data_IF_566094418906
#
_entry.id   IF_566094418906
#
_cell.length_a   1.000
_cell.length_b   1.000
_cell.length_c   1.000
_cell.angle_alpha   90.00
_cell.angle_beta   90.00
_cell.angle_gamma   90.00
#
_symmetry.space_group_name_H-M   'P 1'
#
loop_
_entity.id
_entity.type
_entity.pdbx_description
1 polymer ?
#
# COMPACT_ATOMS: atom_id res chain seq x y z
N UNK A 1 -14.86 29.68 -3.18
CA UNK A 1 -13.24 28.98 -3.52
C UNK A 1 -13.24 27.59 -3.94
N UNK A 2 -12.34 26.64 -4.23
CA UNK A 2 -12.05 25.50 -4.46
C UNK A 2 -11.64 24.91 -3.09
N UNK A 3 -12.74 23.98 -2.88
CA UNK A 3 -12.76 23.29 -1.19
C UNK A 3 -11.08 22.19 -1.26
N UNK A 4 -10.64 22.28 -0.33
CA UNK A 4 -9.31 21.78 -0.10
C UNK A 4 -9.07 20.74 1.19
N UNK A 5 -8.93 19.30 0.80
CA UNK A 5 -8.25 18.75 2.30
C UNK A 5 -7.20 18.41 2.24
N UNK A 6 -6.33 18.69 3.55
CA UNK A 6 -5.27 18.00 3.86
C UNK A 6 -5.19 17.02 4.44
N UNK A 7 -4.59 16.06 3.40
CA UNK A 7 -4.29 14.65 3.33
C UNK A 7 -3.02 14.52 4.39
N UNK A 8 -2.73 13.66 5.36
CA UNK A 8 -1.74 13.15 5.70
C UNK A 8 -1.07 11.40 6.50
N UNK A 9 -0.39 11.29 6.20
CA UNK A 9 0.25 9.79 6.41
C UNK A 9 1.46 10.10 7.20
N UNK A 10 1.21 9.47 8.47
CA UNK A 10 2.34 9.74 9.39
C UNK A 10 2.62 8.51 9.54
N UNK A 11 3.83 7.72 9.26
CA UNK A 11 4.80 7.01 9.67
C UNK A 11 5.86 7.00 10.71
N UNK A 12 6.19 6.01 11.35
CA UNK A 12 7.66 5.87 12.15
C UNK A 12 8.77 6.53 11.96
N UNK A 13 9.12 7.23 10.82
CA UNK A 13 10.12 7.83 10.53
C UNK A 13 9.78 8.92 9.35
N UNK A 14 8.78 9.39 8.87
CA UNK A 14 8.30 9.87 8.01
C UNK A 14 6.94 10.77 8.36
N UNK A 15 6.43 11.90 7.57
CA UNK A 15 5.09 12.29 7.66
C UNK A 15 5.37 12.96 6.19
N UNK A 16 4.24 12.26 4.86
CA UNK A 16 3.83 12.60 3.50
C UNK A 16 2.36 13.72 4.47
N UNK A 17 2.50 14.35 3.24
CA UNK A 17 1.58 15.39 3.47
C UNK A 17 0.92 15.77 2.00
N UNK A 18 -0.42 16.32 1.97
CA UNK A 18 -1.14 16.30 0.09
C UNK A 18 -2.16 17.63 0.87
N UNK A 19 -2.09 18.59 -0.26
CA UNK A 19 -3.34 19.23 -0.24
C UNK A 19 -4.29 18.98 -1.76
N UNK A 20 -5.42 18.53 -1.16
CA UNK A 20 -6.14 17.86 -2.55
C UNK A 20 -7.58 18.53 -3.14
N UNK A 21 -7.65 19.45 -3.90
CA UNK A 21 -9.06 19.70 -4.53
C UNK A 21 -10.12 18.55 -5.07
N UNK A 22 -11.10 17.90 -4.43
CA UNK A 22 -11.40 16.32 -4.50
C UNK A 22 -12.46 16.77 -5.66
N UNK A 23 -12.95 18.03 -5.65
CA UNK A 23 -13.86 18.38 -6.95
C UNK A 23 -13.45 18.22 -8.52
N UNK A 24 -11.97 18.24 -8.46
CA UNK A 24 -11.40 18.55 -9.22
C UNK A 24 -10.24 17.95 -9.57
N UNK A 25 -10.48 17.27 -8.38
CA UNK A 25 -9.26 15.99 -8.39
C UNK A 25 -7.62 16.65 -8.94
N UNK A 26 -7.30 18.20 -8.23
CA UNK A 26 -6.21 18.50 -8.34
C UNK A 26 -5.60 18.69 -7.04
N UNK A 27 -4.22 18.34 -7.25
CA UNK A 27 -2.78 17.92 -5.94
C UNK A 27 -2.52 19.62 -6.13
N UNK A 28 -2.50 20.50 -5.08
CA UNK A 28 -2.21 21.55 -5.07
C UNK A 28 -0.63 21.80 -4.51
N UNK A 29 -0.58 20.79 -3.47
CA UNK A 29 0.42 20.75 -2.60
C UNK A 29 1.25 19.67 -2.47
N UNK A 30 2.11 18.77 -2.66
CA UNK A 30 2.53 17.72 -2.17
C UNK A 30 3.76 17.85 -1.23
N UNK A 31 3.97 16.94 -0.30
CA UNK A 31 5.80 16.77 0.33
C UNK A 31 5.71 16.00 1.22
N UNK A 32 6.70 15.56 1.90
CA UNK A 32 7.67 14.48 2.49
C UNK A 32 8.22 15.10 3.75
N UNK A 33 8.11 15.20 4.78
CA UNK A 33 9.24 15.18 6.08
C UNK A 33 9.62 13.99 6.05
N UNK A 34 11.05 13.50 6.11
CA UNK A 34 11.57 12.50 6.32
C UNK A 34 12.52 12.48 7.46
N UNK A 35 12.50 11.12 7.84
CA UNK A 35 13.78 11.29 9.23
C UNK A 35 13.62 12.05 10.95
N UNK A 36 11.88 11.59 11.06
CA UNK A 36 11.61 12.09 12.38
C UNK A 36 12.41 11.31 13.18
N UNK A 37 12.89 11.64 14.16
CA UNK A 37 13.24 12.12 15.46
C UNK A 37 15.18 10.96 15.13
N UNK A 38 15.76 11.40 13.95
CA UNK A 38 17.13 11.00 13.48
C UNK A 38 17.23 11.87 12.45
N UNK A 39 17.25 13.60 12.99
CA UNK A 39 17.83 14.57 13.07
C UNK A 39 17.65 15.92 13.22
N UNK A 40 17.09 17.24 12.42
CA UNK A 40 16.91 18.46 13.00
C UNK A 40 15.07 18.51 13.49
N UNK A 41 14.55 17.04 12.52
CA UNK A 41 13.02 16.91 12.84
C UNK A 41 12.60 15.89 14.30
N UNK A 42 12.61 16.29 15.39
CA UNK A 42 12.49 15.62 16.56
C UNK A 42 11.70 14.35 16.83
N UNK A 43 10.13 14.84 16.57
CA UNK A 43 9.10 14.15 16.87
C UNK A 43 8.64 14.93 15.65
N UNK A 44 6.61 13.94 15.79
CA UNK A 44 5.76 14.24 14.53
C UNK A 44 5.34 15.92 15.08
N UNK A 45 5.35 16.45 15.89
CA UNK A 45 4.94 17.86 16.27
C UNK A 45 5.53 18.61 15.18
N UNK A 46 6.98 18.52 15.24
CA UNK A 46 8.27 19.27 14.57
C UNK A 46 7.66 19.08 13.31
N UNK A 47 7.25 17.42 12.83
CA UNK A 47 7.18 17.14 11.58
C UNK A 47 6.32 17.96 10.90
N UNK A 48 5.11 18.20 11.51
CA UNK A 48 3.78 18.99 11.28
C UNK A 48 4.04 20.01 10.74
N UNK A 49 4.59 21.22 11.86
CA UNK A 49 5.11 22.57 11.13
C UNK A 49 6.09 22.05 10.46
N UNK A 50 7.16 21.69 10.24
CA UNK A 50 8.03 21.21 9.00
C UNK A 50 7.00 21.19 7.28
N UNK A 51 6.30 20.60 7.36
CA UNK A 51 5.15 19.80 6.40
C UNK A 51 4.25 21.63 6.06
N UNK A 52 4.21 22.43 7.06
CA UNK A 52 3.28 23.63 7.21
C UNK A 52 4.34 24.63 6.63
N UNK A 53 5.55 24.50 6.83
CA UNK A 53 6.66 25.52 6.48
C UNK A 53 6.85 25.49 5.27
N UNK A 54 7.10 24.26 4.66
CA UNK A 54 7.02 23.50 3.06
C UNK A 54 6.55 24.30 2.51
N UNK A 55 4.66 23.73 2.35
CA UNK A 55 3.88 24.11 2.08
C UNK A 55 3.37 25.93 1.75
N UNK A 56 3.75 26.63 2.81
CA UNK A 56 3.94 28.53 3.39
C UNK A 56 5.13 28.63 2.09
N UNK A 57 6.54 28.04 1.75
CA UNK A 57 7.67 28.30 0.92
C UNK A 57 7.05 27.91 -0.59
N UNK A 58 6.41 26.77 -0.78
CA UNK A 58 5.71 26.80 -1.85
C UNK A 58 4.65 27.88 -2.52
N UNK A 59 4.43 28.84 -1.57
CA UNK A 59 3.38 29.34 -2.08
C UNK A 59 1.63 29.48 -0.77
N UNK A 60 1.39 28.02 -0.51
CA UNK A 60 0.20 27.40 -0.24
C UNK A 60 0.52 27.57 1.26
N UNK A 61 -0.39 28.32 1.55
CA UNK A 61 -0.60 28.88 3.49
C UNK A 61 -1.96 28.57 3.71
N UNK A 62 -2.04 27.61 4.75
CA UNK A 62 -3.09 27.22 5.09
C UNK A 62 -3.93 28.11 5.39
N UNK A 63 -4.33 29.09 6.02
CA UNK A 63 -5.12 30.17 5.71
C UNK A 63 -5.58 30.89 4.32
N UNK A 64 -4.66 30.40 3.35
CA UNK A 64 -5.39 30.38 1.72
C UNK A 64 -6.26 29.16 0.96
N UNK A 65 -6.05 28.21 2.13
CA UNK A 65 -6.17 26.94 1.01
C UNK A 65 -7.79 26.52 1.00
N UNK A 66 -8.77 27.21 1.79
CA UNK A 66 -9.92 26.97 2.16
C UNK A 66 -10.34 25.47 2.49
N UNK A 67 -9.55 25.26 3.51
CA UNK A 67 -9.41 23.68 3.97
C UNK A 67 -11.07 23.37 5.05
N UNK A 68 -10.99 22.21 3.99
CA UNK A 68 -12.94 21.70 5.02
C UNK A 68 -12.20 20.94 5.65
N UNK A 69 -11.74 19.67 5.71
CA UNK A 69 -11.18 18.62 6.43
C UNK A 69 -9.70 18.63 6.55
N UNK A 70 -9.13 17.44 7.93
CA UNK A 70 -8.42 16.80 7.73
C UNK A 70 -8.25 15.63 7.54
N UNK A 71 -7.71 14.85 6.20
CA UNK A 71 -7.65 12.87 5.89
C UNK A 71 -6.36 12.40 7.02
N UNK A 72 -6.92 11.40 7.54
CA UNK A 72 -5.35 10.60 8.42
C UNK A 72 -5.36 9.54 7.70
N UNK A 73 -4.59 8.87 6.79
CA UNK A 73 -4.29 7.36 6.88
C UNK A 73 -4.21 6.73 7.79
N UNK A 74 -5.08 5.98 8.27
CA UNK A 74 -4.59 4.96 9.67
C UNK A 74 -4.96 3.43 8.81
N UNK A 75 -3.67 2.66 9.45
CA UNK A 75 -3.33 1.23 8.78
C UNK A 75 -4.30 0.41 9.47
N UNK A 76 -5.10 0.28 10.73
CA UNK A 76 -5.57 -0.99 11.44
C UNK A 76 -6.71 -0.38 11.94
N UNK A 77 -8.29 -0.69 11.41
CA UNK A 77 -9.36 -0.25 12.15
C UNK A 77 -10.10 -1.36 13.23
N UNK A 78 -9.23 -2.58 12.97
CA UNK A 78 -9.94 -3.77 13.31
C UNK A 78 -11.12 -4.35 12.87
N UNK A 79 -12.07 -5.08 13.69
CA UNK A 79 -12.75 -5.59 12.85
C UNK A 79 -14.29 -4.55 12.79
N UNK A 80 -14.19 -4.06 13.53
CA UNK A 80 -15.71 -2.86 14.34
C UNK A 80 -15.03 -1.50 13.35
N UNK A 81 -14.22 -1.17 12.66
CA UNK A 81 -13.67 -0.14 12.13
C UNK A 81 -12.96 0.00 10.79
N UNK A 82 -13.83 0.45 9.97
CA UNK A 82 -13.10 0.33 8.68
C UNK A 82 -13.49 1.03 7.48
N UNK A 83 -14.84 2.00 7.96
CA UNK A 83 -15.85 3.10 7.13
C UNK A 83 -14.72 4.37 7.55
N UNK A 84 -14.40 5.48 6.20
CA UNK A 84 -13.91 6.77 6.74
C UNK A 84 -15.21 7.16 7.98
N UNK A 85 -13.90 7.86 9.03
CA UNK A 85 -14.71 8.06 10.25
C UNK A 85 -14.11 9.26 10.60
N UNK A 86 -15.48 10.31 11.36
CA UNK A 86 -14.43 11.67 12.24
C UNK A 86 -14.28 11.28 13.64
N UNK A 87 -12.60 11.78 13.66
CA UNK A 87 -11.95 11.84 14.58
C UNK A 87 -12.49 12.29 15.55
N UNK A 88 -12.88 11.94 17.15
CA UNK A 88 -13.18 11.67 18.52
C UNK A 88 -12.18 10.91 19.37
N UNK A 89 -12.16 11.59 21.05
CA UNK A 89 -11.18 10.56 22.01
C UNK A 89 -11.87 9.58 21.59
N UNK A 90 -12.87 8.80 21.38
CA UNK A 90 -13.39 7.53 21.39
C UNK A 90 -12.72 6.78 20.31
N UNK A 91 -12.99 7.38 19.15
CA UNK A 91 -12.44 6.74 18.17
C UNK A 91 -10.69 6.41 18.47
N UNK A 92 -9.87 7.73 19.20
CA UNK A 92 -8.17 7.62 19.33
C UNK A 92 -7.86 6.44 20.05
N UNK A 93 -9.05 6.17 21.42
CA UNK A 93 -9.00 5.21 22.47
C UNK A 93 -9.07 3.71 21.63
N UNK A 94 -9.88 4.29 20.46
CA UNK A 94 -9.91 2.97 19.77
C UNK A 94 -8.74 1.82 19.18
N UNK A 95 -8.51 3.26 18.58
CA UNK A 95 -7.21 2.94 17.50
C UNK A 95 -6.09 2.73 18.63
N UNK A 96 -5.84 3.30 19.37
CA UNK A 96 -4.73 2.71 20.60
C UNK A 96 -4.62 1.13 21.11
N UNK A 97 -5.98 1.13 21.18
CA UNK A 97 -6.20 -0.26 21.65
C UNK A 97 -5.76 -1.35 20.18
N UNK A 98 -6.03 -1.02 19.42
CA UNK A 98 -5.41 -1.67 18.12
C UNK A 98 -4.08 -1.35 17.67
N UNK A 99 -3.45 -0.86 18.52
CA UNK A 99 -2.13 -0.51 18.10
C UNK A 99 -1.17 -2.37 18.13
N UNK A 100 -1.46 -2.61 19.24
CA UNK A 100 -1.36 -4.41 19.08
C UNK A 100 -1.29 -5.32 18.05
N UNK A 101 -2.39 -4.62 16.87
CA UNK A 101 -2.31 -5.43 15.48
C UNK A 101 -1.49 -4.98 14.83
N UNK A 102 -1.00 -3.50 14.85
CA UNK A 102 -0.27 -2.47 13.88
C UNK A 102 0.60 -1.96 14.57
N UNK A 103 1.71 -2.38 15.63
CA UNK A 103 2.65 -1.25 16.46
C UNK A 103 3.87 -0.82 15.80
N UNK A 104 4.10 -0.90 14.27
CA UNK A 104 4.78 0.23 13.74
C UNK A 104 4.04 1.21 13.09
N UNK A 105 2.49 0.85 13.07
CA UNK A 105 1.72 1.83 12.16
C UNK A 105 0.51 2.82 12.42
N UNK A 106 0.11 2.26 13.67
CA UNK A 106 -0.92 2.59 14.53
C UNK A 106 -0.58 4.15 15.31
N UNK A 107 0.86 3.51 16.17
CA UNK A 107 1.39 4.63 16.59
C UNK A 107 1.68 6.10 16.40
N UNK A 108 2.09 6.12 15.52
CA UNK A 108 2.51 6.84 14.51
C UNK A 108 1.24 7.54 13.88
N UNK A 109 0.45 7.14 13.75
CA UNK A 109 -0.64 8.13 13.06
C UNK A 109 -1.42 8.63 14.02
N UNK A 110 -1.43 7.83 15.17
CA UNK A 110 -2.06 8.85 16.49
C UNK A 110 -1.62 10.15 16.72
N UNK A 111 -0.36 9.71 16.88
CA UNK A 111 0.37 11.03 17.11
C UNK A 111 0.39 12.25 16.27
N UNK A 112 0.33 11.65 14.87
CA UNK A 112 0.07 12.94 13.63
C UNK A 112 -1.55 13.32 13.96
N UNK A 113 -2.28 12.78 14.21
CA UNK A 113 -3.89 12.98 14.94
C UNK A 113 -3.91 13.82 15.94
N UNK A 114 -3.33 13.65 17.00
CA UNK A 114 -3.10 14.53 17.73
C UNK A 114 -2.54 15.80 17.52
N UNK A 115 -1.51 15.86 16.97
CA UNK A 115 -0.75 17.02 16.79
C UNK A 115 -1.50 17.99 15.31
N UNK A 116 -2.32 17.21 14.18
CA UNK A 116 -2.88 18.38 13.91
C UNK A 116 -4.14 18.83 14.21
N UNK A 117 -4.82 17.90 15.14
CA UNK A 117 -6.02 18.50 15.88
C UNK A 117 -5.71 19.13 16.76
N UNK A 118 -4.60 19.52 17.65
CA UNK A 118 -3.83 20.98 18.19
C UNK A 118 -3.69 21.84 17.40
N UNK A 119 -3.23 21.73 15.63
CA UNK A 119 -2.84 22.98 15.15
C UNK A 119 -4.35 23.16 14.33
N UNK A 120 -5.12 22.49 14.00
CA UNK A 120 -6.33 22.52 13.02
C UNK A 120 -7.83 22.35 14.01
N UNK A 121 -7.98 22.71 15.41
CA UNK A 121 -9.14 21.82 15.94
C UNK A 121 -10.60 22.63 15.94
N UNK A 122 -10.65 23.45 14.37
CA UNK A 122 -11.63 24.36 13.91
C UNK A 122 -12.54 23.38 12.85
N UNK A 123 -11.03 22.49 11.85
CA UNK A 123 -11.74 21.89 11.42
C UNK A 123 -12.02 20.14 11.85
N UNK A 124 -13.10 19.82 10.92
CA UNK A 124 -13.33 18.10 11.21
C UNK A 124 -11.90 17.36 10.23
N UNK A 125 -11.51 16.02 11.23
CA UNK A 125 -10.41 15.11 11.45
C UNK A 125 -11.38 14.08 11.10
N UNK A 126 -10.69 13.32 10.14
CA UNK A 126 -11.64 12.05 9.80
C UNK A 126 -10.43 11.14 9.18
N UNK A 127 -10.64 9.73 10.12
CA UNK A 127 -9.26 8.94 10.02
C UNK A 127 -9.86 7.69 8.47
N UNK A 128 -8.77 7.15 7.45
CA UNK A 128 -9.27 6.71 6.66
C UNK A 128 -8.52 4.95 6.77
N UNK A 129 -9.54 4.09 6.55
CA UNK A 129 -8.32 3.16 7.26
C UNK A 129 -7.81 1.61 5.77
N UNK A 130 -6.63 1.49 5.89
CA UNK A 130 -5.74 0.75 5.20
C UNK A 130 -7.11 -0.59 4.36
N UNK A 131 -7.80 -1.13 5.89
CA UNK A 131 -8.37 -2.50 6.23
C UNK A 131 -9.78 -2.32 5.46
N UNK A 132 -10.18 -1.14 4.95
CA UNK A 132 -11.51 -0.82 4.57
C UNK A 132 -12.06 -2.07 3.19
N UNK A 133 -11.17 -1.84 2.81
CA UNK A 133 -12.06 -2.64 1.35
C UNK A 133 -12.09 -3.96 1.14
N UNK A 134 -11.14 -4.37 2.14
CA UNK A 134 -11.19 -6.12 2.42
C UNK A 134 -11.64 -6.57 3.49
N UNK A 135 -12.87 -5.30 4.09
CA UNK A 135 -13.49 -5.99 5.16
C UNK A 135 -14.02 -7.14 4.60
N UNK A 136 -14.81 -6.90 4.14
CA UNK A 136 -15.98 -7.82 3.46
C UNK A 136 -15.70 -9.11 2.66
N UNK A 137 -13.73 -9.25 2.61
CA UNK A 137 -13.33 -10.78 2.70
C UNK A 137 -14.14 -11.78 2.33
N UNK A 138 -14.61 -12.72 1.53
CA UNK A 138 -15.53 -14.01 1.86
C UNK A 138 -14.41 -14.88 3.05
N UNK A 139 -15.52 -15.26 3.78
CA UNK A 139 -14.68 -16.14 4.91
C UNK A 139 -13.70 -17.02 4.76
N UNK A 140 -13.36 -17.34 3.21
CA UNK A 140 -12.70 -19.02 2.97
C UNK A 140 -11.57 -18.19 3.12
N UNK A 141 -11.07 -16.90 2.66
CA UNK A 141 -9.90 -16.05 2.70
C UNK A 141 -9.30 -15.29 3.67
N UNK A 142 -10.27 -15.01 4.34
CA UNK A 142 -10.62 -13.93 5.71
C UNK A 142 -9.76 -15.01 6.59
N UNK A 143 -10.08 -16.48 6.63
CA UNK A 143 -9.89 -16.98 7.47
C UNK A 143 -8.71 -18.25 7.79
N UNK A 144 -7.36 -17.77 8.80
CA UNK A 144 -6.42 -18.71 8.58
C UNK A 144 -6.89 -19.84 9.45
N UNK A 145 -6.33 -21.33 8.93
CA UNK A 145 -6.19 -22.27 9.40
C UNK A 145 -5.70 -22.87 10.61
N UNK A 146 -6.51 -22.21 11.95
CA UNK A 146 -5.56 -22.63 13.51
C UNK A 146 -6.71 -23.06 14.13
N UNK A 147 -5.96 -22.69 15.59
CA UNK A 147 -7.68 -23.18 16.35
C UNK A 147 -8.77 -21.95 16.59
N UNK A 148 -9.64 -22.30 16.32
CA UNK A 148 -10.76 -21.88 15.89
C UNK A 148 -11.45 -20.61 17.28
N UNK A 149 -11.11 -21.04 18.16
CA UNK A 149 -11.68 -20.23 19.64
C UNK A 149 -10.21 -19.84 19.75
N UNK A 150 -8.81 -19.85 19.85
CA UNK A 150 -8.09 -18.79 19.67
C UNK A 150 -8.01 -17.72 18.71
N UNK A 151 -8.71 -18.10 17.48
CA UNK A 151 -8.50 -16.67 16.44
C UNK A 151 -9.39 -16.01 16.97
N UNK A 152 -10.82 -16.82 17.36
CA UNK A 152 -11.92 -16.08 17.84
C UNK A 152 -11.49 -14.86 19.28
N UNK A 153 -11.18 -15.24 19.88
CA UNK A 153 -10.77 -14.66 20.90
C UNK A 153 -10.15 -13.37 20.66
N UNK A 154 -8.43 -13.89 19.57
CA UNK A 154 -8.03 -12.59 19.40
C UNK A 154 -8.13 -11.78 18.12
N UNK A 155 -9.45 -11.84 17.45
CA UNK A 155 -9.83 -11.07 16.35
C UNK A 155 -8.66 -11.73 15.05
N UNK A 156 -8.31 -13.10 15.00
CA UNK A 156 -7.35 -13.18 14.38
C UNK A 156 -7.79 -13.81 12.89
N UNK A 157 -7.67 -12.57 11.94
CA UNK A 157 -7.75 -12.93 10.14
C UNK A 157 -6.92 -12.24 9.47
N UNK A 158 -7.22 -12.35 8.20
CA UNK A 158 -6.59 -11.45 7.16
C UNK A 158 -7.27 -10.07 7.23
N UNK A 159 -6.44 -9.11 7.09
CA UNK A 159 -7.55 -7.97 7.20
C UNK A 159 -7.13 -6.85 5.73
N UNK A 160 -6.07 -7.15 5.32
CA UNK A 160 -5.45 -6.64 4.24
C UNK A 160 -5.14 -5.28 4.04
N UNK A 161 -4.49 -4.82 3.25
CA UNK A 161 -3.61 -3.49 3.26
C UNK A 161 -3.62 -2.63 1.69
N UNK A 162 -3.28 -1.40 1.82
CA UNK A 162 -3.54 -0.61 0.88
C UNK A 162 -4.88 -0.75 0.00
N UNK A 163 -5.46 -0.86 0.90
CA UNK A 163 -7.19 -1.33 0.30
C UNK A 163 -7.82 -0.28 -0.32
N UNK A 164 -7.33 1.40 -0.14
CA UNK A 164 -7.68 2.44 -0.72
C UNK A 164 -7.16 2.48 -2.53
N UNK A 165 -5.67 1.99 -2.56
CA UNK A 165 -5.13 2.16 -3.59
C UNK A 165 -5.86 1.04 -4.53
N UNK A 166 -6.08 -0.47 -3.72
CA UNK A 166 -6.67 -1.28 -4.54
C UNK A 166 -7.96 -1.28 -5.02
N UNK A 167 -8.77 -0.76 -4.12
CA UNK A 167 -10.18 0.11 -4.47
C UNK A 167 -10.28 1.00 -5.72
N UNK A 168 -9.48 2.01 -5.37
CA UNK A 168 -9.12 3.32 -6.69
C UNK A 168 -8.66 2.72 -7.85
N UNK A 169 -7.85 1.90 -8.22
CA UNK A 169 -7.05 1.31 -9.08
C UNK A 169 -7.66 0.12 -10.14
N UNK A 170 -8.71 -0.62 -9.52
CA UNK A 170 -9.87 -1.46 -9.77
C UNK A 170 -11.02 -0.58 -10.44
N UNK A 171 -11.44 0.28 -10.17
CA UNK A 171 -12.43 1.53 -10.33
C UNK A 171 -11.83 2.38 -11.28
N UNK A 172 -10.85 3.05 -11.94
CA UNK A 172 -10.09 3.64 -12.56
C UNK A 172 -9.85 2.26 -13.71
N UNK A 173 -9.49 1.11 -13.69
CA UNK A 173 -9.28 0.19 -14.61
C UNK A 173 -10.72 -0.49 -15.66
N UNK A 174 -11.91 -0.79 -14.50
CA UNK A 174 -13.05 -0.65 -15.35
C UNK A 174 -13.13 0.33 -15.77
N UNK A 175 -13.41 1.99 -15.53
CA UNK A 175 -13.86 2.91 -15.99
C UNK A 175 -12.70 3.14 -17.54
N UNK A 176 -11.39 2.50 -17.46
CA UNK A 176 -10.78 2.63 -18.55
C UNK A 176 -11.08 2.09 -19.34
N UNK A 177 -11.53 0.63 -19.41
CA UNK A 177 -11.85 -0.22 -20.31
C UNK A 177 -13.36 0.15 -20.99
N UNK A 178 -13.79 0.86 -20.15
CA UNK A 178 -15.38 1.03 -20.82
C UNK A 178 -16.54 0.22 -19.98
N UNK A 179 -16.02 -0.24 -19.00
CA UNK A 179 -17.02 -1.75 -18.58
C UNK A 179 -17.25 -1.58 -17.09
N UNK A 180 -18.85 -1.82 -16.82
CA UNK A 180 -19.28 -1.46 -15.63
C UNK A 180 -18.77 -2.22 -14.27
N UNK A 181 -18.05 -1.94 -13.57
CA UNK A 181 -17.00 -2.31 -12.25
C UNK A 181 -17.81 -3.87 -11.76
N UNK A 182 -19.14 -3.91 -11.59
CA UNK A 182 -19.71 -5.08 -11.52
C UNK A 182 -19.71 -6.35 -11.98
N UNK A 183 -19.58 -5.78 -13.61
CA UNK A 183 -18.86 -7.00 -14.52
C UNK A 183 -17.39 -7.83 -14.62
N UNK A 184 -16.16 -7.00 -14.15
CA UNK A 184 -15.29 -7.14 -14.48
C UNK A 184 -14.07 -7.67 -13.49
N UNK A 185 -13.41 -8.85 -13.55
CA UNK A 185 -12.42 -9.94 -12.91
C UNK A 185 -11.31 -9.25 -13.06
N UNK A 186 -10.27 -9.01 -11.67
CA UNK A 186 -9.57 -8.26 -11.39
C UNK A 186 -8.15 -8.83 -10.67
N UNK A 187 -7.34 -8.61 -10.91
CA UNK A 187 -5.54 -8.83 -10.51
C UNK A 187 -4.93 -7.59 -10.33
N UNK A 188 -4.68 -7.07 -8.88
CA UNK A 188 -4.88 -5.65 -8.90
C UNK A 188 -2.75 -5.91 -8.03
N UNK A 189 -1.70 -5.11 -8.09
CA UNK A 189 -0.56 -5.61 -7.90
C UNK A 189 0.16 -3.75 -7.79
N UNK A 190 -0.26 -3.97 -6.33
CA UNK A 190 0.19 -2.56 -5.96
C UNK A 190 1.77 -3.05 -5.33
N UNK A 191 2.73 -2.28 -6.40
CA UNK A 191 4.05 -2.39 -5.92
C UNK A 191 5.02 -1.54 -5.90
N UNK A 192 5.27 -1.42 -4.45
CA UNK A 192 6.04 -0.33 -3.78
C UNK A 192 7.11 -0.62 -2.89
N UNK A 193 7.44 0.25 -1.55
CA UNK A 193 8.05 -0.08 -0.68
C UNK A 193 7.39 -1.17 0.44
N UNK A 194 5.85 -1.18 0.05
CA UNK A 194 5.13 -2.06 0.46
C UNK A 194 4.73 -2.85 -0.89
N UNK A 195 4.86 -4.03 -0.72
CA UNK A 195 3.85 -4.53 -1.75
C UNK A 195 2.65 -5.62 -1.66
N UNK A 196 2.05 -5.73 -2.26
CA UNK A 196 0.95 -6.40 -1.89
C UNK A 196 -0.11 -6.63 -3.33
N UNK A 197 -0.57 -8.07 -3.55
CA UNK A 197 -1.39 -7.99 -4.46
C UNK A 197 -3.08 -8.14 -4.34
N UNK A 198 -4.05 -8.50 -5.02
CA UNK A 198 -5.69 -8.23 -4.71
C UNK A 198 -6.48 -9.06 -5.90
N UNK A 199 -7.26 -9.87 -5.47
CA UNK A 199 -8.17 -10.16 -6.85
C UNK A 199 -9.50 -10.02 -6.10
N UNK A 200 -9.96 -9.59 -7.45
CA UNK A 200 -11.44 -8.38 -7.15
C UNK A 200 -12.53 -9.29 -8.18
N UNK A 201 -13.70 -9.25 -7.76
CA UNK A 201 -14.74 -9.70 -8.70
C UNK A 201 -15.75 -8.72 -8.85
N UNK A 202 -15.83 -8.04 -9.37
CA UNK A 202 -17.50 -7.15 -9.65
C UNK A 202 -17.30 -5.90 -8.37
N UNK A 203 -15.99 -5.59 -8.47
CA UNK A 203 -15.27 -3.98 -7.55
C UNK A 203 -15.63 -4.73 -6.45
N UNK A 204 -15.86 -6.27 -5.78
CA UNK A 204 -15.46 -6.45 -4.40
C UNK A 204 -14.49 -7.63 -4.03
N UNK A 205 -13.26 -7.48 -3.26
CA UNK A 205 -12.33 -8.06 -3.15
C UNK A 205 -13.06 -9.60 -2.48
N UNK A 206 -12.15 -10.48 -3.43
CA UNK A 206 -12.65 -11.97 -3.26
C UNK A 206 -11.37 -12.66 -2.59
N UNK A 207 -10.07 -11.89 -2.51
CA UNK A 207 -8.43 -12.06 -2.24
C UNK A 207 -7.36 -11.14 -1.61
N UNK A 208 -6.63 -10.67 -0.93
CA UNK A 208 -5.44 -10.44 -1.20
C UNK A 208 -4.51 -10.80 -0.56
N UNK A 209 -3.08 -10.57 -0.49
CA UNK A 209 -1.73 -10.98 -0.22
C UNK A 209 -1.22 -10.77 1.00
N UNK A 210 -1.77 -9.58 1.67
CA UNK A 210 -1.36 -9.25 3.37
C UNK A 210 -2.32 -9.68 3.78
N UNK A 211 -2.03 -10.04 5.45
CA UNK A 211 -2.60 -10.72 6.60
C UNK A 211 -3.07 -10.43 7.35
N UNK A 212 -3.19 -10.60 8.60
CA UNK A 212 -3.01 -10.10 10.04
C UNK A 212 -2.28 -8.45 9.95
N UNK A 213 -1.41 -8.78 9.46
CA UNK A 213 0.27 -7.46 9.47
C UNK A 213 0.35 -7.64 8.17
N UNK A 214 0.80 -5.99 7.71
CA UNK A 214 1.31 -5.74 6.75
C UNK A 214 2.50 -6.69 6.29
N UNK A 215 3.19 -8.09 6.88
CA UNK A 215 4.22 -8.70 6.79
C UNK A 215 3.99 -9.99 5.64
N UNK A 216 2.89 -10.37 5.66
CA UNK A 216 2.50 -11.96 4.91
C UNK A 216 2.13 -11.16 3.10
N UNK A 217 2.19 -11.99 2.55
CA UNK A 217 2.30 -11.74 0.90
C UNK A 217 3.61 -11.95 0.05
N UNK A 218 3.81 -10.64 -0.47
CA UNK A 218 5.00 -10.53 -1.54
C UNK A 218 6.33 -10.42 -1.09
N UNK A 219 7.30 -10.76 -1.76
CA UNK A 219 8.56 -9.68 -1.25
C UNK A 219 8.91 -8.34 -1.58
N UNK A 220 9.09 -7.82 -0.54
CA UNK A 220 9.05 -5.96 0.04
C UNK A 220 10.04 -5.59 -0.70
N UNK A 221 10.36 -3.79 -0.05
CA UNK A 221 12.06 -3.61 0.43
C UNK A 221 12.29 -4.18 1.41
N UNK A 222 11.94 -4.18 2.60
CA UNK A 222 12.63 -4.35 3.71
C UNK A 222 11.64 -5.55 4.39
N UNK A 223 10.62 -5.73 3.92
CA UNK A 223 9.78 -6.89 4.45
C UNK A 223 10.00 -8.38 3.39
N UNK A 224 9.68 -9.39 4.33
CA UNK A 224 10.33 -10.79 3.88
C UNK A 224 9.14 -11.22 2.52
N UNK A 225 7.84 -10.79 3.07
CA UNK A 225 6.43 -11.69 2.67
C UNK A 225 6.34 -13.13 3.46
N UNK A 226 5.41 -13.96 2.85
CA UNK A 226 5.55 -15.68 2.70
C UNK A 226 6.75 -15.62 3.33
N UNK A 227 6.73 -16.49 4.24
CA UNK A 227 8.22 -17.39 5.25
C UNK A 227 7.50 -18.55 5.73
N UNK A 228 7.90 -20.17 6.14
CA UNK A 228 7.79 -21.00 6.67
C UNK A 228 7.67 -20.27 8.10
N UNK A 229 6.27 -21.06 8.83
CA UNK A 229 6.21 -20.20 10.17
C UNK A 229 7.23 -20.61 11.37
N UNK A 230 7.89 -21.95 10.54
CA UNK A 230 9.09 -22.89 11.51
C UNK A 230 10.07 -22.71 11.84
N UNK A 231 10.38 -21.59 10.66
CA UNK A 231 11.79 -20.25 10.79
C UNK A 231 11.45 -19.64 11.85
N UNK A 232 10.62 -19.00 12.19
CA UNK A 232 10.07 -18.34 13.16
C UNK A 232 10.36 -19.02 14.71
N UNK A 233 10.39 -20.02 14.79
CA UNK A 233 10.75 -21.25 15.91
C UNK A 233 11.83 -21.72 16.01
N UNK A 234 12.44 -22.01 14.39
CA UNK A 234 13.94 -22.20 14.26
C UNK A 234 15.20 -21.17 15.17
N UNK A 235 14.85 -19.97 14.84
CA UNK A 235 15.15 -18.59 14.51
C UNK A 235 15.47 -18.33 16.20
N UNK A 236 14.14 -18.11 17.07
CA UNK A 236 13.77 -18.50 18.55
C UNK A 236 14.39 -19.29 19.38
N UNK A 237 14.52 -20.59 19.18
CA UNK A 237 15.10 -21.80 19.88
C UNK A 237 16.61 -22.10 19.54
N UNK A 238 16.86 -21.80 18.18
CA UNK A 238 18.48 -22.56 18.01
C UNK A 238 19.22 -21.06 17.62
N UNK A 239 18.81 -19.99 17.09
CA UNK A 239 19.34 -18.50 17.31
C UNK A 239 19.19 -17.48 18.40
N UNK A 240 18.64 -18.11 19.30
CA UNK A 240 18.81 -17.59 20.56
C UNK A 240 18.13 -15.79 20.39
N UNK A 241 17.18 -16.01 18.81
CA UNK A 241 16.83 -14.62 18.75
C UNK A 241 15.27 -14.10 20.00
N UNK A 242 15.44 -12.87 19.86
CA UNK A 242 13.92 -12.88 20.50
C UNK A 242 13.22 -12.27 19.68
N UNK A 243 11.64 -12.94 20.04
CA UNK A 243 10.87 -12.52 19.15
C UNK A 243 10.50 -11.09 18.39
N UNK A 244 10.84 -10.03 19.58
CA UNK A 244 11.04 -8.65 18.47
C UNK A 244 12.34 -8.91 17.62
N UNK A 245 13.35 -9.28 17.90
CA UNK A 245 14.78 -9.39 17.05
C UNK A 245 13.88 -9.87 15.94
N UNK A 246 13.20 -10.86 15.81
CA UNK A 246 12.88 -11.84 14.92
C UNK A 246 11.89 -11.13 13.88
N UNK A 247 10.82 -10.25 14.62
CA UNK A 247 9.77 -9.30 14.09
C UNK A 247 10.48 -8.01 13.34
N UNK A 248 11.42 -7.74 14.08
CA UNK A 248 12.17 -6.65 13.58
C UNK A 248 13.19 -6.68 12.13
N UNK A 249 13.80 -8.16 12.18
CA UNK A 249 14.33 -8.78 10.91
C UNK A 249 13.57 -8.80 9.81
N UNK A 250 12.21 -9.31 10.46
CA UNK A 250 11.43 -9.59 8.96
C UNK A 250 10.52 -8.25 8.51
N UNK A 251 10.81 -7.25 9.65
CA UNK A 251 10.38 -6.21 8.90
C UNK A 251 11.13 -5.00 7.79
N UNK A 252 12.25 -5.24 8.82
CA UNK A 252 13.53 -3.58 8.45
C UNK A 252 14.35 -4.52 7.98
N UNK A 253 14.81 -5.68 7.70
CA UNK A 253 16.37 -6.19 6.98
C UNK A 253 16.63 -7.37 6.41
N UNK A 254 14.69 -7.93 6.15
CA UNK A 254 14.64 -8.89 5.06
C UNK A 254 14.14 -7.88 3.40
N UNK A 255 13.26 -8.95 2.89
CA UNK A 255 12.87 -8.35 1.40
C UNK A 255 13.75 -8.33 0.39
N UNK A 256 14.04 -7.39 -0.35
CA UNK A 256 15.24 -6.77 -1.33
C UNK A 256 16.35 -6.45 -0.52
N UNK A 257 16.06 -5.56 0.04
CA UNK A 257 16.90 -5.45 1.10
C UNK A 257 17.88 -6.74 1.89
N UNK A 258 17.48 -7.39 2.57
CA UNK A 258 17.91 -8.17 3.30
C UNK A 258 18.85 -9.14 2.21
N UNK A 259 17.95 -9.72 1.02
CA UNK A 259 18.64 -10.50 -0.02
C UNK A 259 19.83 -9.62 -1.36
N UNK A 260 19.34 -8.52 -1.64
CA UNK A 260 20.29 -7.74 -2.59
C UNK A 260 20.91 -6.74 -1.77
N UNK A 261 20.91 -6.23 -0.85
CA UNK A 261 21.45 -5.30 0.09
C UNK A 261 21.19 -3.69 -0.33
N UNK A 262 19.21 -3.70 -1.08
CA UNK A 262 19.17 -2.22 -1.53
C UNK A 262 17.56 -2.50 -1.64
N UNK A 263 17.16 -1.47 -1.13
CA UNK A 263 15.45 -1.12 -1.51
C UNK A 263 14.72 -0.19 -2.84
N UNK A 264 16.03 0.39 -3.50
CA UNK A 264 15.58 0.93 -4.59
C UNK A 264 15.92 0.05 -5.72
N UNK A 265 14.40 -0.65 -6.64
CA UNK A 265 15.00 -1.12 -7.88
C UNK A 265 15.99 -0.54 -8.95
N UNK A 266 16.11 0.72 -9.45
CA UNK A 266 16.95 1.35 -9.70
C UNK A 266 18.25 1.11 -10.02
N UNK A 267 18.43 0.98 -8.70
CA UNK A 267 19.96 0.67 -8.06
C UNK A 267 20.33 -0.84 -7.37
N UNK A 268 18.79 -1.62 -7.82
CA UNK A 268 18.96 -3.35 -7.71
C UNK A 268 19.49 -3.36 -9.35
N UNK A 269 18.89 -2.97 -10.06
CA UNK A 269 19.18 -2.90 -11.81
C UNK A 269 20.61 -2.35 -12.06
N UNK A 270 21.08 -1.65 -11.61
CA UNK A 270 22.33 -0.95 -11.86
C UNK A 270 23.10 -1.88 -11.58
N UNK A 271 23.13 -2.44 -9.83
CA UNK A 271 24.19 -3.56 -9.28
C UNK A 271 23.85 -4.91 -10.17
N UNK A 272 22.91 -5.25 -10.75
CA UNK A 272 22.61 -6.57 -11.40
C UNK A 272 23.55 -6.05 -12.49
N UNK A 273 23.80 -5.16 -13.11
CA UNK A 273 24.41 -4.87 -14.44
C UNK A 273 25.89 -4.55 -14.14
N UNK A 274 26.35 -3.85 -13.31
CA UNK A 274 27.48 -3.84 -13.40
C UNK A 274 28.46 -3.42 -11.38
N UNK A 275 27.85 -4.28 -10.56
CA UNK A 275 28.26 -4.33 -9.67
C UNK A 275 29.30 -5.41 -9.66
N UNK A 276 30.66 -5.34 -8.48
CA UNK A 276 31.54 -6.65 -8.44
C UNK A 276 30.58 -7.82 -8.09
N UNK A 277 31.30 -9.15 -8.61
CA UNK A 277 30.60 -10.41 -8.74
C UNK A 277 29.52 -10.68 -7.58
N UNK A 278 29.71 -10.72 -6.03
CA UNK A 278 29.40 -11.56 -4.72
C UNK A 278 27.95 -9.92 -4.89
N UNK A 279 28.08 -8.75 -4.98
CA UNK A 279 26.79 -8.18 -5.04
C UNK A 279 25.95 -8.17 -5.84
N UNK A 280 26.52 -8.08 -7.26
CA UNK A 280 25.84 -8.46 -8.32
C UNK A 280 24.87 -9.91 -8.26
N UNK A 281 25.61 -10.96 -7.95
CA UNK A 281 25.00 -12.05 -7.70
C UNK A 281 23.44 -11.99 -6.80
N UNK A 282 23.89 -11.74 -5.72
CA UNK A 282 23.07 -11.21 -4.85
C UNK A 282 21.60 -10.19 -5.00
N UNK A 283 21.92 -9.59 -5.79
CA UNK A 283 21.08 -8.24 -6.44
C UNK A 283 19.83 -9.31 -7.71
N UNK A 284 20.43 -10.01 -8.23
CA UNK A 284 20.34 -10.76 -9.30
C UNK A 284 19.02 -11.84 -8.31
N UNK A 285 19.67 -12.62 -7.60
CA UNK A 285 19.04 -13.58 -6.96
C UNK A 285 17.49 -12.58 -5.87
N UNK A 286 17.74 -11.15 -5.52
CA UNK A 286 16.50 -10.63 -4.51
C UNK A 286 15.79 -10.70 -5.64
N UNK A 287 16.03 -9.93 -6.76
CA UNK A 287 14.81 -9.70 -7.95
C UNK A 287 14.34 -11.18 -8.64
N UNK A 288 15.21 -11.80 -8.88
CA UNK A 288 14.54 -13.28 -8.94
C UNK A 288 13.96 -13.89 -7.81
N UNK A 289 14.02 -13.99 -6.70
CA UNK A 289 12.98 -14.27 -5.35
C UNK A 289 11.60 -13.30 -5.40
N UNK A 290 11.91 -12.00 -5.88
CA UNK A 290 10.82 -11.03 -5.84
C UNK A 290 9.52 -11.23 -7.00
N UNK A 291 10.54 -11.35 -7.92
CA UNK A 291 10.01 -11.70 -9.52
C UNK A 291 8.96 -13.38 -9.17
N UNK A 292 9.97 -14.40 -8.68
CA UNK A 292 9.05 -15.39 -8.24
C UNK A 292 8.12 -15.74 -7.70
N UNK A 293 8.17 -14.77 -6.39
CA UNK A 293 6.88 -14.44 -5.74
C UNK A 293 5.74 -14.12 -6.35
N UNK A 294 6.11 -12.97 -7.12
CA UNK A 294 5.17 -11.88 -7.80
C UNK A 294 4.26 -13.12 -8.44
N UNK A 295 5.04 -13.59 -9.43
CA UNK A 295 4.59 -14.49 -10.48
C UNK A 295 3.41 -15.61 -9.87
N UNK A 296 3.85 -16.25 -8.69
CA UNK A 296 3.05 -17.31 -7.67
C UNK A 296 1.58 -16.41 -6.92
N UNK A 297 1.55 -15.44 -6.99
CA UNK A 297 0.56 -15.02 -6.33
C UNK A 297 -0.42 -14.71 -7.73
N UNK A 298 -0.03 -14.04 -8.81
CA UNK A 298 -0.42 -13.97 -10.26
C UNK A 298 -1.30 -15.13 -10.34
N UNK A 299 -0.18 -15.93 -10.45
CA UNK A 299 -0.98 -17.69 -10.68
C UNK A 299 -1.96 -18.29 -9.90
N UNK A 300 -1.88 -17.62 -8.32
CA UNK A 300 -2.59 -18.10 -7.48
C UNK A 300 -4.27 -17.25 -7.92
N UNK A 301 -4.03 -16.19 -8.07
CA UNK A 301 -5.38 -15.28 -8.23
C UNK A 301 -6.26 -15.68 -9.73
N UNK A 302 -5.23 -15.96 -10.40
CA UNK A 302 -6.58 -16.45 -11.76
C UNK A 302 -6.96 -17.72 -11.22
N UNK A 303 -6.46 -18.54 -10.47
CA UNK A 303 -6.93 -20.00 -10.32
C UNK A 303 -8.02 -19.50 -9.58
N UNK A 304 -8.05 -18.45 -8.91
CA UNK A 304 -9.31 -18.38 -7.96
C UNK A 304 -10.48 -17.56 -8.43
N UNK A 305 -10.28 -16.75 -9.55
CA UNK A 305 -11.28 -15.76 -10.34
C UNK A 305 -11.42 -16.87 -11.93
N UNK A 306 -10.56 -17.89 -12.22
CA UNK A 306 -10.87 -18.48 -13.24
C UNK A 306 -10.46 -18.07 -14.41
N UNK A 307 -10.37 -16.64 -14.55
CA UNK A 307 -9.69 -15.86 -15.46
C UNK A 307 -10.00 -14.56 -15.38
N UNK A 308 -8.55 -13.41 -15.40
CA UNK A 308 -8.97 -12.54 -15.44
C UNK A 308 -9.37 -11.33 -16.72
N UNK A 309 -10.35 -10.42 -16.48
CA UNK A 309 -10.45 -9.38 -17.63
C UNK A 309 -9.18 -8.59 -17.36
N UNK A 310 -9.10 -8.18 -16.49
CA UNK A 310 -7.57 -7.10 -16.29
C UNK A 310 -6.39 -7.81 -15.12
N UNK A 311 -5.61 -7.47 -15.42
CA UNK A 311 -4.20 -7.50 -14.46
C UNK A 311 -3.57 -5.85 -14.56
N UNK A 312 -3.49 -5.61 -13.50
CA UNK A 312 -3.46 -4.33 -13.04
C UNK A 312 -1.95 -3.78 -12.47
N UNK A 313 -0.78 -3.42 -13.00
CA UNK A 313 0.21 -2.57 -11.64
C UNK A 313 -0.01 -1.07 -11.31
N UNK A 314 0.39 -1.33 -10.25
CA UNK A 314 0.42 -0.19 -9.73
C UNK A 314 1.33 0.34 -8.49
N UNK A 315 1.60 1.71 -8.15
CA UNK A 315 2.37 2.12 -7.25
C UNK A 315 3.84 2.35 -7.80
N UNK A 316 4.58 2.63 -7.32
CA UNK A 316 6.31 3.36 -7.07
C UNK A 316 6.84 2.07 -8.52
N UNK A 317 6.90 0.66 -7.85
CA UNK A 317 7.61 -0.03 -8.90
C UNK A 317 6.84 -0.36 -10.13
N UNK A 318 5.78 -0.83 -9.73
CA UNK A 318 4.84 -1.00 -10.51
C UNK A 318 4.51 -0.65 -12.10
N UNK A 319 4.43 1.23 -11.36
CA UNK A 319 4.12 1.98 -12.51
C UNK A 319 5.13 2.23 -13.30
N UNK A 320 6.40 2.57 -12.74
CA UNK A 320 7.84 2.64 -13.42
C UNK A 320 8.80 1.85 -13.87
N UNK A 321 8.87 0.50 -13.59
CA UNK A 321 9.62 -0.78 -13.78
C UNK A 321 9.07 -1.32 -14.59
N UNK A 322 9.51 -1.51 -15.50
CA UNK A 322 8.94 -2.21 -17.22
C UNK A 322 9.40 -3.56 -16.90
N UNK A 323 10.61 -3.62 -16.56
CA UNK A 323 11.54 -5.30 -16.53
C UNK A 323 10.69 -5.72 -15.59
N UNK A 324 9.88 -5.58 -14.04
CA UNK A 324 9.28 -6.27 -13.12
C UNK A 324 7.98 -6.29 -13.51
N UNK A 325 7.26 -5.73 -14.47
CA UNK A 325 6.19 -6.51 -14.97
C UNK A 325 6.46 -7.22 -16.35
N UNK A 326 7.33 -7.07 -17.08
CA UNK A 326 7.72 -8.09 -18.00
C UNK A 326 8.25 -9.48 -17.43
N UNK A 327 9.30 -9.55 -16.53
CA UNK A 327 9.06 -10.64 -15.49
C UNK A 327 8.44 -11.06 -15.19
N UNK A 328 7.31 -10.23 -14.41
CA UNK A 328 6.25 -10.73 -13.71
C UNK A 328 5.35 -11.84 -14.28
N UNK A 329 5.36 -11.46 -16.15
CA UNK A 329 4.08 -11.45 -17.12
C UNK A 329 4.68 -12.87 -17.73
N UNK A 330 5.53 -12.86 -18.08
CA UNK A 330 6.80 -13.99 -19.04
C UNK A 330 6.07 -15.31 -18.79
N UNK A 331 5.75 -16.07 -20.01
CA UNK A 331 5.63 -17.13 -20.32
C UNK A 331 3.96 -17.19 -19.64
N UNK A 332 3.18 -16.48 -19.50
CA UNK A 332 2.17 -16.54 -19.05
C UNK A 332 0.36 -16.88 -20.20
N UNK A 333 1.44 -16.65 -21.43
CA UNK A 333 0.74 -16.61 -22.52
C UNK A 333 -0.20 -17.60 -22.46
N UNK A 334 0.17 -19.39 -22.11
CA UNK A 334 -0.94 -20.39 -21.90
C UNK A 334 -2.08 -20.14 -21.14
N UNK A 335 -2.44 -18.79 -20.37
CA UNK A 335 -2.88 -18.51 -19.29
C UNK A 335 -3.66 -17.32 -19.91
N UNK A 336 -3.27 -16.54 -20.97
CA UNK A 336 -4.13 -15.67 -21.89
C UNK A 336 -3.91 -14.28 -21.52
N UNK A 337 -2.32 -14.31 -21.05
CA UNK A 337 -1.60 -13.01 -20.70
C UNK A 337 -0.86 -12.90 -21.89
N UNK A 338 -0.40 -11.84 -22.84
CA UNK A 338 0.27 -11.39 -23.77
C UNK A 338 0.35 -9.93 -23.71
N UNK A 339 2.05 -9.85 -23.03
CA UNK A 339 2.50 -8.29 -23.34
C UNK A 339 2.64 -7.66 -24.38
N UNK A 340 2.60 -6.58 -24.79
CA UNK A 340 3.56 -5.79 -25.67
C UNK A 340 4.45 -4.96 -25.10
N UNK A 341 5.55 -5.53 -26.03
CA UNK A 341 6.89 -5.09 -25.32
C UNK A 341 7.21 -3.37 -25.26
N UNK A 342 6.35 -3.21 -26.51
CA UNK A 342 6.98 -1.38 -26.50
C UNK A 342 5.58 -0.17 -26.09
N UNK A 343 4.53 -1.00 -25.96
CA UNK A 343 3.60 -0.49 -24.98
C UNK A 343 4.40 -1.08 -23.70
N UNK A 344 4.86 -1.47 -22.95
CA UNK A 344 5.01 -1.61 -21.56
C UNK A 344 6.75 -1.10 -21.41
N UNK A 345 7.24 -0.50 -22.26
CA UNK A 345 8.67 0.47 -22.58
C UNK A 345 8.26 1.75 -22.21
N UNK A 346 6.92 2.13 -22.90
CA UNK A 346 6.33 3.55 -22.70
C UNK A 346 6.41 4.09 -21.76
N UNK A 347 6.97 5.89 -21.91
CA UNK A 347 7.17 6.61 -20.44
C UNK A 347 6.18 7.25 -20.00
N UNK A 348 4.87 6.75 -20.79
CA UNK A 348 3.76 7.85 -20.71
C UNK A 348 3.59 7.19 -19.03
N UNK A 349 2.79 8.41 -18.24
CA UNK A 349 2.63 8.19 -16.97
C UNK A 349 1.37 8.38 -16.68
N UNK A 350 0.25 8.26 -17.71
CA UNK A 350 -1.19 7.97 -17.33
C UNK A 350 -1.64 6.47 -17.43
N UNK A 351 -2.56 6.39 -17.17
CA UNK A 351 -3.18 4.64 -16.97
C UNK A 351 -3.16 4.74 -18.83
N UNK A 352 -3.10 3.32 -18.92
CA UNK A 352 -2.37 2.88 -20.14
C UNK A 352 -2.52 1.24 -20.37
N UNK A 353 -2.38 0.79 -21.43
CA UNK A 353 -2.20 -0.50 -21.64
C UNK A 353 -0.71 -1.33 -22.29
N UNK A 354 -1.04 -2.25 -21.62
CA UNK A 354 0.80 -2.89 -21.79
C UNK A 354 0.90 -3.82 -22.63
N UNK A 355 -0.60 -4.85 -22.58
CA UNK A 355 -0.91 -5.92 -23.17
C UNK A 355 -1.00 -6.02 -24.75
N UNK A 356 -0.30 -6.98 -25.32
CA UNK A 356 -0.84 -6.75 -26.74
C UNK A 356 -2.34 -6.89 -27.34
N UNK A 357 -2.93 -6.11 -28.02
CA UNK A 357 -4.41 -6.26 -28.92
C UNK A 357 -5.32 -7.67 -28.62
N UNK A 358 -4.42 -8.81 -29.08
CA UNK A 358 -4.27 -10.42 -29.03
C UNK A 358 -4.76 -10.82 -27.86
N UNK A 359 -4.01 -10.23 -26.59
CA UNK A 359 -4.29 -11.09 -25.26
C UNK A 359 -5.93 -10.83 -24.59
N UNK A 360 -5.75 -11.94 -24.52
CA UNK A 360 -7.15 -12.19 -23.70
C UNK A 360 -7.36 -11.57 -22.40
N UNK A 361 -6.54 -11.29 -21.98
CA UNK A 361 -6.17 -10.56 -20.43
C UNK A 361 -5.52 -9.53 -20.41
N UNK A 362 -6.54 -8.21 -20.21
CA UNK A 362 -5.94 -6.87 -20.45
C UNK A 362 -4.93 -6.31 -19.33
N UNK A 363 -3.83 -6.00 -20.11
CA UNK A 363 -2.47 -5.48 -18.66
C UNK A 363 -2.93 -4.27 -19.04
N UNK A 364 -3.02 -3.11 -17.72
CA UNK A 364 -2.74 -2.33 -17.35
C UNK A 364 -1.52 -1.52 -16.45
N UNK A 365 -1.05 -0.35 -16.35
CA UNK A 365 -0.44 0.20 -15.62
C UNK A 365 -1.47 1.35 -15.40
N UNK A 366 -1.88 1.57 -14.26
CA UNK A 366 -2.59 2.49 -13.59
C UNK A 366 -2.46 3.20 -12.34
N UNK A 367 -1.93 4.80 -12.52
CA UNK A 367 -1.21 5.19 -11.17
C UNK A 367 -1.88 5.69 -10.04
N UNK A 368 -1.82 4.92 -8.90
CA UNK A 368 -2.45 4.91 -7.51
C UNK A 368 -2.36 6.59 -7.06
N UNK A 369 -3.64 7.51 -6.82
CA UNK A 369 -3.91 8.26 -6.11
C UNK A 369 -4.57 7.94 -4.59
N UNK A 370 -3.46 7.63 -3.94
CA UNK A 370 -3.94 7.60 -2.50
C UNK A 370 -4.45 8.69 -1.54
N UNK A 371 -3.65 9.47 -2.10
CA UNK A 371 -4.55 10.73 -1.06
C UNK A 371 -5.52 11.70 -1.74
N UNK A 372 -6.28 11.25 -2.96
CA UNK A 372 -7.16 11.97 -3.32
C UNK A 372 -8.53 10.98 -3.11
N UNK A 373 -7.77 9.61 -2.73
CA UNK A 373 -9.02 8.59 -2.38
C UNK A 373 -9.59 8.82 -0.95
N UNK A 374 -8.34 9.39 0.00
CA UNK A 374 -8.51 9.74 1.05
C UNK A 374 -9.16 11.35 1.18
N UNK A 375 -8.84 11.85 0.45
CA UNK A 375 -10.10 13.52 0.15
C UNK A 375 -11.38 13.27 0.07
N UNK A 376 -11.44 12.13 -1.37
CA UNK A 376 -12.89 12.23 -1.77
C UNK A 376 -13.79 11.52 -0.37
N UNK A 377 -13.30 10.62 -0.01
CA UNK A 377 -13.30 9.79 1.27
C UNK A 377 -14.23 11.24 2.29
N UNK A 378 -12.81 12.39 2.86
CA UNK A 378 -13.08 13.37 3.55
C UNK A 378 -14.33 13.97 3.29
N UNK A 379 -14.13 14.41 2.22
CA UNK A 379 -15.74 15.26 1.42
C UNK A 379 -16.82 14.97 1.53
N UNK A 380 -16.81 13.57 1.15
CA UNK A 380 -18.36 12.81 1.23
C UNK A 380 -18.77 12.47 2.66
N UNK A 381 -18.05 12.55 4.36
CA UNK A 381 -18.65 12.59 5.49
C UNK A 381 -18.92 13.74 5.60
N UNK A 382 -18.01 15.14 5.58
CA UNK A 382 -18.19 15.96 5.97
C UNK A 382 -19.53 16.67 5.61
N UNK A 383 -19.80 16.38 4.29
CA UNK A 383 -21.26 16.69 3.70
C UNK A 383 -22.34 15.88 3.98
N UNK A 384 -22.16 15.13 4.81
CA UNK A 384 -23.37 14.46 5.56
C UNK A 384 -23.80 15.54 6.58
#
# INVERSE_FOLDING_TARGET
MARSVLVLNSGSSSLKFAVIEPDSETMVVDGIVERIGEGQVRDHAEALQSAFDQMAESGQRLDTLDLVAVGHRVVHGGPDIYRPTLIDDALIAKIDELSALAPLHNPPALLGIEEARKALPDLPHVAVFDTAFFHDLPPAAATYAIDRDVAAQWQIRRYGFHGTSHQYVSEQAAAFLGLPLDSVRQIVLHLGNGASASAIVGGRPVDTSMGLTPMEGLVMGTRSGDIDPGLLIYLWRTANMSVEDIEEMLNRRSGVRGLGGEIDFRVLHQRIESAPETERQAAQLAYDVYIHRLRKYIGAYLALLGSADVIVFTAGVGENDAAVRRDALTGMAPLGIELDEQLNESPEKTIRRISADSSPTTVLVVPTDEELAIARACTYLVEQ
#
